data_IF_962727626409
#
_entry.id   IF_962727626409
#
_cell.length_a   1.000
_cell.length_b   1.000
_cell.length_c   1.000
_cell.angle_alpha   90.00
_cell.angle_beta   90.00
_cell.angle_gamma   90.00
#
_symmetry.space_group_name_H-M   'P 1'
#
loop_
_entity.id
_entity.type
_entity.pdbx_description
1 polymer ?
#
# COMPACT_ATOMS: atom_id res chain seq x y z
N UNK A 1 13.92 -56.51 -43.65
CA UNK A 1 13.34 -56.57 -42.44
C UNK A 1 13.87 -56.62 -40.96
N UNK A 2 14.83 -57.15 -40.79
CA UNK A 2 15.57 -57.72 -39.80
C UNK A 2 16.65 -56.02 -39.08
N UNK A 3 17.21 -55.88 -39.98
CA UNK A 3 18.07 -54.66 -39.77
C UNK A 3 17.30 -53.46 -39.24
N UNK A 4 15.99 -53.32 -39.73
CA UNK A 4 16.13 -51.60 -39.15
C UNK A 4 15.26 -51.88 -37.63
N UNK A 5 14.81 -53.49 -37.33
CA UNK A 5 14.05 -53.52 -35.78
C UNK A 5 14.88 -53.80 -34.96
N UNK A 6 16.56 -53.74 -34.82
CA UNK A 6 17.51 -53.96 -34.35
C UNK A 6 17.68 -52.41 -33.66
N UNK A 7 18.13 -51.83 -34.88
CA UNK A 7 18.74 -50.03 -34.64
C UNK A 7 17.06 -49.79 -33.97
N UNK A 8 15.94 -49.98 -33.85
CA UNK A 8 14.77 -49.44 -33.57
C UNK A 8 15.23 -49.53 -31.70
N UNK A 9 15.49 -51.12 -31.61
CA UNK A 9 15.12 -51.25 -30.42
C UNK A 9 16.35 -50.71 -29.45
N UNK A 10 18.01 -50.87 -30.34
CA UNK A 10 18.74 -49.96 -29.82
C UNK A 10 18.74 -48.42 -29.28
N UNK A 11 18.27 -47.44 -30.34
CA UNK A 11 17.30 -46.23 -29.90
C UNK A 11 16.64 -45.73 -28.55
N UNK A 12 15.74 -47.24 -28.60
CA UNK A 12 15.09 -47.11 -26.99
C UNK A 12 15.27 -47.23 -25.92
N UNK A 13 16.58 -47.94 -25.46
CA UNK A 13 17.37 -48.30 -24.59
C UNK A 13 18.20 -46.91 -24.78
N UNK A 14 18.59 -46.71 -25.28
CA UNK A 14 19.39 -45.30 -25.19
C UNK A 14 18.69 -43.53 -24.75
N UNK A 15 17.47 -43.99 -24.67
CA UNK A 15 16.38 -42.66 -24.01
C UNK A 15 16.20 -43.68 -22.72
N UNK A 16 16.13 -44.57 -22.40
CA UNK A 16 15.95 -45.21 -20.83
C UNK A 16 17.02 -44.83 -19.59
N UNK A 17 18.17 -44.48 -20.24
CA UNK A 17 19.52 -44.18 -19.58
C UNK A 17 19.93 -42.89 -19.17
N UNK A 18 18.96 -41.74 -19.46
CA UNK A 18 19.06 -40.17 -19.71
C UNK A 18 18.22 -39.92 -18.89
N UNK A 19 18.19 -40.35 -17.79
CA UNK A 19 16.38 -40.56 -16.11
C UNK A 19 17.06 -41.05 -15.70
N UNK A 20 18.28 -40.86 -15.04
CA UNK A 20 18.74 -41.27 -13.36
C UNK A 20 19.62 -40.39 -13.18
N UNK A 21 19.75 -38.74 -12.59
CA UNK A 21 20.65 -38.22 -12.12
C UNK A 21 19.60 -37.68 -11.04
N UNK A 22 19.73 -38.95 -10.00
CA UNK A 22 19.11 -38.62 -8.76
C UNK A 22 20.84 -37.61 -8.12
N UNK A 23 19.87 -36.27 -8.99
CA UNK A 23 21.01 -34.95 -7.92
C UNK A 23 20.17 -34.95 -6.36
N UNK A 24 20.83 -35.12 -5.06
CA UNK A 24 20.96 -35.76 -4.16
C UNK A 24 21.01 -33.70 -4.11
N UNK A 25 19.08 -33.26 -3.96
CA UNK A 25 18.62 -31.68 -3.43
C UNK A 25 19.77 -31.62 -2.79
N UNK A 26 21.06 -30.80 -2.47
CA UNK A 26 21.38 -30.77 -1.60
C UNK A 26 20.94 -30.02 -0.38
N UNK A 27 21.65 -30.26 0.86
CA UNK A 27 21.15 -29.67 1.94
C UNK A 27 20.26 -28.21 1.50
N UNK A 28 19.01 -28.29 2.07
CA UNK A 28 18.83 -27.09 1.85
C UNK A 28 19.70 -25.78 2.77
N UNK A 29 20.64 -25.27 2.12
CA UNK A 29 20.96 -23.78 2.72
C UNK A 29 20.10 -23.26 3.69
N UNK A 30 20.26 -23.28 4.91
CA UNK A 30 19.15 -22.51 6.08
C UNK A 30 19.82 -20.85 4.79
N UNK A 31 18.50 -20.34 4.75
CA UNK A 31 18.59 -19.19 4.08
C UNK A 31 19.14 -17.94 5.29
N UNK A 32 20.32 -17.65 5.07
CA UNK A 32 20.46 -16.79 5.66
C UNK A 32 19.84 -15.49 5.41
N UNK A 33 19.52 -14.66 6.69
CA UNK A 33 18.69 -13.82 6.48
C UNK A 33 19.74 -12.83 6.28
N UNK A 34 18.82 -11.88 5.21
CA UNK A 34 19.31 -10.70 4.21
C UNK A 34 19.70 -9.73 5.27
N UNK A 35 19.48 -9.01 6.64
CA UNK A 35 19.74 -8.58 7.19
C UNK A 35 19.57 -8.92 9.07
N UNK A 36 20.69 -8.40 9.86
CA UNK A 36 20.68 -8.51 10.89
C UNK A 36 19.44 -7.82 11.51
N UNK A 37 18.60 -8.46 12.44
CA UNK A 37 17.14 -8.38 12.62
C UNK A 37 17.23 -7.46 13.73
N UNK A 38 18.16 -8.00 14.55
CA UNK A 38 18.84 -6.93 15.79
C UNK A 38 19.91 -6.04 15.20
N UNK A 39 19.53 -4.76 15.14
CA UNK A 39 20.17 -3.76 14.54
C UNK A 39 21.38 -3.55 15.50
N UNK A 40 21.25 -3.73 17.14
CA UNK A 40 21.78 -3.95 18.01
C UNK A 40 22.05 -2.01 19.04
N UNK A 41 21.05 -1.00 18.34
CA UNK A 41 21.06 0.24 18.77
C UNK A 41 20.03 1.06 19.32
N UNK A 42 19.06 0.55 19.40
CA UNK A 42 17.59 0.74 19.79
C UNK A 42 17.17 -0.65 20.83
N UNK A 43 16.19 0.31 21.73
CA UNK A 43 15.27 -0.38 22.71
C UNK A 43 14.08 -1.49 21.85
N UNK A 44 13.55 -0.67 20.11
CA UNK A 44 12.54 -1.55 19.88
C UNK A 44 13.54 -2.48 19.26
N UNK A 45 14.77 -3.28 19.09
CA UNK A 45 15.00 -4.11 18.37
C UNK A 45 14.60 -5.56 18.84
N UNK A 46 14.12 -5.87 19.69
CA UNK A 46 12.83 -6.92 19.65
C UNK A 46 11.74 -6.66 19.58
N UNK A 47 11.01 -5.90 19.52
CA UNK A 47 10.12 -6.13 18.99
C UNK A 47 9.98 -5.86 17.12
N UNK A 48 11.28 -5.37 16.46
CA UNK A 48 10.87 -5.49 15.15
C UNK A 48 11.68 -6.85 14.80
N UNK A 49 12.52 -7.49 15.36
CA UNK A 49 12.52 -9.14 15.35
C UNK A 49 11.17 -9.81 15.18
N UNK A 50 10.25 -9.36 16.40
CA UNK A 50 8.97 -9.90 16.27
C UNK A 50 8.10 -9.65 15.52
N UNK A 51 7.60 -8.49 14.75
CA UNK A 51 7.34 -8.18 13.43
C UNK A 51 7.78 -9.14 12.19
N UNK A 52 9.44 -8.91 12.18
CA UNK A 52 9.57 -10.06 11.40
C UNK A 52 9.41 -11.53 11.09
N UNK A 53 9.50 -11.82 12.55
CA UNK A 53 8.97 -13.28 12.67
C UNK A 53 7.49 -13.58 12.40
N UNK A 54 6.80 -12.57 12.41
CA UNK A 54 5.02 -12.81 12.26
C UNK A 54 4.89 -11.83 11.10
N UNK A 55 5.00 -11.56 10.30
CA UNK A 55 5.02 -10.86 9.01
C UNK A 55 6.11 -11.26 8.01
N UNK A 56 7.04 -11.33 8.25
CA UNK A 56 8.23 -11.90 7.32
C UNK A 56 8.92 -10.56 6.70
N UNK A 57 8.72 -9.10 7.25
CA UNK A 57 8.94 -7.56 6.57
C UNK A 57 10.12 -7.31 7.89
N UNK A 58 11.00 -6.68 6.95
CA UNK A 58 12.25 -6.42 7.61
C UNK A 58 12.17 -4.66 7.79
N UNK A 59 11.96 -4.51 8.55
CA UNK A 59 11.93 -2.69 9.97
C UNK A 59 13.61 -2.35 9.93
N UNK A 60 13.49 -1.29 8.86
CA UNK A 60 15.16 -1.04 9.12
C UNK A 60 15.16 0.47 9.46
N UNK A 61 16.46 0.99 10.64
CA UNK A 61 16.73 1.86 10.77
C UNK A 61 18.15 2.26 10.31
N UNK A 62 18.58 0.98 10.05
CA UNK A 62 20.21 0.89 9.64
C UNK A 62 20.34 0.32 8.38
N UNK A 63 20.43 1.02 7.20
CA UNK A 63 21.15 0.70 5.77
C UNK A 63 21.03 1.64 5.21
N UNK A 64 21.66 1.39 3.96
CA UNK A 64 23.12 1.86 3.28
C UNK A 64 22.19 2.14 2.28
N UNK A 65 22.86 3.16 1.35
CA UNK A 65 22.37 3.88 -0.15
C UNK A 65 22.05 2.35 -1.48
N UNK A 66 22.69 1.50 -1.23
CA UNK A 66 22.61 0.25 -1.95
C UNK A 66 21.03 -0.55 -1.83
N UNK A 67 21.02 -0.64 -0.02
CA UNK A 67 19.35 -1.30 0.17
C UNK A 67 18.40 -0.43 -0.24
N UNK A 68 18.45 0.86 0.04
CA UNK A 68 17.23 1.96 -0.38
C UNK A 68 17.04 2.01 -1.73
N UNK A 69 18.59 2.02 -2.81
CA UNK A 69 17.97 2.28 -4.28
C UNK A 69 17.61 0.89 -4.38
N UNK A 70 17.62 -0.38 -4.12
CA UNK A 70 17.50 -1.28 -4.37
C UNK A 70 16.57 -1.98 -5.50
N UNK A 71 15.28 -1.06 -4.49
CA UNK A 71 13.82 -0.79 -5.56
C UNK A 71 14.20 -0.25 -6.31
N UNK A 72 13.86 0.07 -7.59
CA UNK A 72 14.00 0.88 -8.55
C UNK A 72 12.94 1.89 -8.35
N UNK A 73 11.46 0.98 -8.44
CA UNK A 73 10.52 1.72 -7.99
C UNK A 73 10.06 2.86 -7.09
N UNK A 74 11.05 2.85 -5.98
CA UNK A 74 10.77 3.81 -5.25
C UNK A 74 11.24 5.43 -5.68
N UNK A 75 12.49 5.17 -6.86
CA UNK A 75 12.50 6.19 -7.34
C UNK A 75 12.07 6.36 -8.70
N UNK A 76 11.07 6.05 -9.01
CA UNK A 76 10.31 6.06 -10.56
C UNK A 76 10.06 7.49 -10.67
N UNK A 77 10.90 7.94 -11.44
CA UNK A 77 10.91 9.51 -12.53
C UNK A 77 11.15 10.73 -11.18
N UNK A 78 11.90 9.86 -9.53
CA UNK A 78 12.07 10.96 -8.78
C UNK A 78 13.54 11.18 -8.46
N UNK A 79 14.60 11.15 -7.64
CA UNK A 79 15.65 11.01 -7.55
C UNK A 79 15.45 11.70 -5.33
N UNK A 80 15.14 10.50 -4.65
CA UNK A 80 14.60 10.82 -3.38
C UNK A 80 16.17 10.48 -2.62
N UNK A 81 16.10 11.56 -1.81
CA UNK A 81 17.36 11.59 -0.27
C UNK A 81 16.62 11.60 0.36
N UNK A 82 17.06 10.61 1.56
CA UNK A 82 16.70 10.24 3.02
C UNK A 82 17.90 10.54 3.70
N UNK A 83 16.96 10.74 5.34
CA UNK A 83 17.86 10.66 6.22
C UNK A 83 18.22 9.60 7.56
N UNK A 84 19.02 8.63 7.82
CA UNK A 84 18.53 7.89 8.92
C UNK A 84 17.61 8.29 10.49
N UNK A 85 16.90 7.77 10.70
CA UNK A 85 16.33 7.68 12.50
C UNK A 85 17.26 8.03 13.25
N UNK A 86 17.09 8.61 13.96
CA UNK A 86 18.37 8.23 15.31
C UNK A 86 17.77 7.01 15.79
N UNK A 87 18.21 5.96 16.81
CA UNK A 87 18.16 4.45 17.23
C UNK A 87 17.41 5.17 18.58
N UNK A 88 17.66 6.21 18.95
CA UNK A 88 16.62 6.38 20.11
C UNK A 88 15.76 7.23 19.89
N UNK A 89 14.97 7.23 18.73
CA UNK A 89 13.54 7.76 18.15
C UNK A 89 12.93 6.45 17.53
N UNK A 90 13.79 5.13 17.17
CA UNK A 90 12.91 4.13 16.99
C UNK A 90 11.57 3.57 17.70
N UNK A 91 12.20 3.71 18.78
CA UNK A 91 10.88 2.87 19.71
C UNK A 91 9.77 4.07 19.86
N UNK A 92 9.74 5.24 19.58
CA UNK A 92 8.25 6.04 19.32
C UNK A 92 8.39 5.93 17.60
N UNK A 93 8.93 5.39 16.95
CA UNK A 93 8.48 5.21 15.47
C UNK A 93 7.57 4.05 15.51
N UNK A 94 8.02 3.45 15.87
CA UNK A 94 7.56 1.81 15.49
C UNK A 94 6.66 2.22 16.77
N UNK A 95 6.30 2.53 17.90
CA UNK A 95 4.96 2.77 18.28
C UNK A 95 3.49 3.98 17.47
N UNK A 96 4.47 4.51 16.70
CA UNK A 96 3.60 5.41 15.91
C UNK A 96 3.19 4.44 14.49
N UNK A 97 4.07 3.41 14.27
CA UNK A 97 3.33 2.96 13.36
C UNK A 97 2.38 1.58 13.42
N UNK A 98 2.66 1.12 15.15
CA UNK A 98 1.56 0.52 15.38
C UNK A 98 0.16 1.00 15.09
N UNK A 99 0.04 2.49 16.09
CA UNK A 99 -1.40 3.00 15.85
C UNK A 99 -1.84 3.50 14.34
N UNK A 100 -0.87 3.56 13.18
CA UNK A 100 -1.55 3.89 12.45
C UNK A 100 -0.92 3.09 10.87
N UNK A 101 -0.79 2.02 11.42
CA UNK A 101 -1.18 0.76 10.50
C UNK A 101 -1.01 -0.29 11.08
N UNK A 102 0.05 -1.38 11.90
CA UNK A 102 -0.31 -2.78 12.39
C UNK A 102 -1.14 -3.31 12.66
N UNK A 103 -1.77 -1.75 13.86
CA UNK A 103 -3.01 -2.05 14.78
C UNK A 103 -4.55 -2.10 13.54
N UNK A 104 -4.47 -1.68 12.51
CA UNK A 104 -5.53 -1.67 11.91
C UNK A 104 -5.95 -2.40 11.29
N UNK A 105 -5.33 -3.68 10.80
CA UNK A 105 -5.21 -4.86 10.31
C UNK A 105 -5.04 -6.46 10.33
N UNK A 106 -5.71 -7.38 10.41
CA UNK A 106 -5.49 -8.40 10.98
C UNK A 106 -3.81 -8.66 10.34
N UNK A 107 -3.52 -10.05 11.19
CA UNK A 107 -2.37 -10.54 10.89
C UNK A 107 -2.57 -11.41 9.22
N UNK A 108 -3.46 -12.27 9.29
CA UNK A 108 -3.26 -12.35 7.35
C UNK A 108 -3.02 -11.53 6.91
N UNK A 109 -3.91 -10.14 6.94
CA UNK A 109 -3.90 -9.29 5.97
C UNK A 109 -2.37 -8.84 5.99
N UNK A 110 -1.87 -8.53 6.91
CA UNK A 110 -0.57 -7.98 7.05
C UNK A 110 0.70 -9.13 6.21
N UNK A 111 0.45 -10.20 6.31
CA UNK A 111 1.21 -11.18 5.71
C UNK A 111 0.77 -11.39 4.70
N UNK A 112 -0.04 -11.02 3.86
CA UNK A 112 -0.20 -10.71 2.42
C UNK A 112 0.72 -9.25 1.63
N UNK A 113 0.56 -8.16 3.16
CA UNK A 113 0.45 -6.77 2.12
C UNK A 113 1.47 -6.16 2.75
N UNK A 114 2.22 -6.79 3.60
CA UNK A 114 3.22 -5.53 3.98
C UNK A 114 4.63 -6.19 3.37
N UNK A 115 5.36 -4.55 2.55
CA UNK A 115 6.15 -4.44 1.75
C UNK A 115 7.59 -5.62 2.36
N UNK A 116 8.41 -6.19 1.70
CA UNK A 116 9.38 -7.04 2.31
C UNK A 116 10.70 -6.19 3.22
N UNK A 117 10.49 -4.95 2.66
CA UNK A 117 11.55 -3.45 3.79
C UNK A 117 10.36 -2.24 3.91
N UNK A 118 10.55 -2.04 4.93
CA UNK A 118 9.74 -0.86 6.06
C UNK A 118 11.67 -0.34 6.50
N UNK A 119 12.30 0.59 5.78
CA UNK A 119 12.67 1.87 5.96
C UNK A 119 12.17 3.08 6.88
N UNK A 120 12.94 2.99 8.04
CA UNK A 120 12.76 4.26 8.85
C UNK A 120 13.53 5.34 8.87
N UNK A 121 13.19 6.63 8.45
CA UNK A 121 14.22 7.46 7.90
C UNK A 121 13.46 8.76 8.83
N UNK A 122 14.64 10.06 9.21
CA UNK A 122 14.35 11.46 9.56
C UNK A 122 13.84 12.14 8.56
N UNK A 123 14.16 12.38 7.63
CA UNK A 123 13.66 13.21 6.48
C UNK A 123 13.81 12.36 5.39
N UNK A 124 13.01 12.85 4.08
CA UNK A 124 12.47 11.90 3.01
C UNK A 124 12.41 13.39 2.12
N UNK A 125 12.89 13.46 0.88
CA UNK A 125 12.75 14.62 -0.06
C UNK A 125 13.24 14.15 -1.35
N UNK A 126 12.93 14.94 -2.08
CA UNK A 126 13.17 14.72 -3.63
C UNK A 126 13.45 16.94 -4.01
N UNK A 127 14.32 16.94 -5.15
CA UNK A 127 14.13 18.44 -6.01
C UNK A 127 13.14 18.19 -7.21
N UNK A 128 12.01 18.97 -7.26
CA UNK A 128 11.51 19.40 -8.48
C UNK A 128 11.36 19.74 -9.41
N UNK A 129 11.01 19.85 -10.34
CA UNK A 129 11.36 19.98 -11.69
C UNK A 129 11.75 21.75 -11.68
N UNK A 130 11.16 22.33 -10.73
CA UNK A 130 11.31 23.39 -10.19
C UNK A 130 12.70 24.47 -9.53
N UNK A 131 13.44 22.71 -9.28
CA UNK A 131 14.56 22.78 -8.21
C UNK A 131 13.84 23.34 -6.32
N UNK A 132 12.48 23.19 -6.41
CA UNK A 132 12.29 23.25 -4.84
C UNK A 132 12.00 21.90 -4.01
N UNK A 133 12.64 21.79 -2.82
CA UNK A 133 12.37 20.96 -2.38
C UNK A 133 11.15 19.96 -1.27
N UNK A 134 10.78 19.21 -1.84
CA UNK A 134 9.55 18.25 -1.83
C UNK A 134 9.73 17.23 -0.39
N UNK A 135 9.24 17.46 0.22
CA UNK A 135 8.93 15.92 1.29
C UNK A 135 7.86 15.63 1.44
N UNK A 136 8.19 14.48 1.46
CA UNK A 136 7.28 13.13 1.70
C UNK A 136 7.35 12.46 2.79
N UNK A 137 6.18 12.45 3.91
CA UNK A 137 6.23 11.55 4.95
C UNK A 137 6.49 9.74 4.53
N UNK A 138 5.88 9.53 3.13
CA UNK A 138 6.03 7.99 2.97
C UNK A 138 6.18 7.96 1.50
N UNK A 139 7.24 7.13 1.28
CA UNK A 139 6.86 6.69 -0.22
C UNK A 139 6.70 4.96 -0.31
N UNK A 140 6.21 4.90 -1.65
CA UNK A 140 6.42 3.15 -1.53
C UNK A 140 6.82 2.68 -2.80
N UNK A 141 7.39 1.60 -2.64
CA UNK A 141 7.70 1.17 -3.98
C UNK A 141 7.76 -0.34 -4.22
N UNK A 142 7.68 -0.98 -5.09
CA UNK A 142 7.59 -2.35 -5.39
C UNK A 142 7.55 -3.79 -4.26
N UNK A 143 8.45 -3.54 -3.62
CA UNK A 143 8.97 -4.58 -2.51
C UNK A 143 9.58 -3.39 -1.08
N UNK A 144 9.32 -2.43 -0.96
CA UNK A 144 9.78 -1.71 0.29
C UNK A 144 8.23 -0.38 0.44
N UNK A 145 8.34 -0.01 1.82
CA UNK A 145 7.95 1.87 2.21
C UNK A 145 8.83 2.47 2.55
N UNK A 146 8.77 3.31 2.42
CA UNK A 146 9.71 4.20 3.66
C UNK A 146 9.17 5.57 4.40
N UNK A 147 8.90 4.95 5.53
CA UNK A 147 8.54 5.58 6.62
C UNK A 147 9.41 7.02 7.03
N UNK A 148 9.26 8.27 6.80
CA UNK A 148 10.03 9.33 7.72
C UNK A 148 8.94 10.70 8.44
N UNK A 149 9.51 10.53 9.52
CA UNK A 149 9.05 11.38 10.80
C UNK A 149 10.19 11.93 11.38
N UNK A 150 10.26 13.33 11.19
CA UNK A 150 11.37 14.04 11.88
C UNK A 150 11.47 13.74 13.72
N UNK A 151 12.88 13.73 13.97
CA UNK A 151 13.31 13.33 15.64
C UNK A 151 12.06 13.86 16.39
N UNK A 152 12.29 15.73 15.99
CA UNK A 152 11.51 17.01 17.07
C UNK A 152 9.93 16.20 16.74
N UNK A 153 9.14 15.79 15.64
CA UNK A 153 7.70 15.38 15.11
C UNK A 153 7.55 14.21 16.40
N UNK A 154 8.43 13.06 16.59
CA UNK A 154 8.15 12.34 17.09
C UNK A 154 7.95 12.15 18.60
N UNK A 155 8.97 13.44 19.19
CA UNK A 155 8.79 13.35 20.67
C UNK A 155 7.49 14.21 21.28
N UNK A 156 6.89 14.92 20.11
CA UNK A 156 5.82 16.05 20.40
C UNK A 156 4.72 15.84 19.39
N UNK A 157 4.84 14.09 19.20
CA UNK A 157 2.91 13.34 18.37
C UNK A 157 1.92 14.59 19.07
N UNK A 158 0.69 15.40 18.14
CA UNK A 158 -0.66 15.51 18.57
C UNK A 158 -1.46 14.75 17.73
N UNK A 159 -2.37 14.58 18.43
CA UNK A 159 -3.46 13.40 17.89
C UNK A 159 -3.80 14.48 15.80
N UNK A 160 -3.72 15.49 15.77
CA UNK A 160 -4.01 16.00 14.26
C UNK A 160 -2.30 15.53 13.12
N UNK A 161 -1.07 15.78 14.01
CA UNK A 161 -0.37 15.23 13.05
C UNK A 161 -0.29 13.43 12.77
N UNK A 162 -0.39 12.71 14.34
CA UNK A 162 -1.16 11.11 13.84
C UNK A 162 -2.10 11.44 12.63
N UNK A 163 -3.03 11.60 13.08
CA UNK A 163 -4.21 11.58 11.84
C UNK A 163 -3.82 12.23 9.80
N UNK A 164 -2.92 13.22 10.00
CA UNK A 164 -1.82 13.90 8.83
C UNK A 164 -1.34 12.64 8.55
N UNK A 165 -0.40 12.15 9.55
CA UNK A 165 0.52 11.06 9.07
C UNK A 165 -0.41 9.90 8.42
N UNK A 166 -1.84 9.20 9.30
CA UNK A 166 -2.52 8.49 9.04
C UNK A 166 -3.01 8.40 7.86
N UNK A 167 -3.19 9.36 7.61
CA UNK A 167 -3.81 9.94 6.04
C UNK A 167 -3.31 9.16 5.11
N UNK A 168 -2.21 9.99 5.10
CA UNK A 168 -1.18 9.95 3.79
C UNK A 168 -0.18 8.34 4.12
N UNK A 169 -0.23 8.01 5.00
CA UNK A 169 0.29 6.69 4.88
C UNK A 169 -0.68 5.68 4.57
N UNK A 170 -1.78 5.68 4.85
CA UNK A 170 -2.93 4.37 4.46
C UNK A 170 -3.33 4.77 3.12
N UNK A 171 -3.37 6.54 2.53
CA UNK A 171 -3.16 6.40 1.00
C UNK A 171 -2.49 5.40 0.07
N UNK A 172 -1.21 5.62 0.30
CA UNK A 172 -0.19 5.32 -0.19
C UNK A 172 -0.17 3.54 -0.18
N UNK A 173 -0.31 3.08 1.20
CA UNK A 173 -0.33 1.74 1.07
C UNK A 173 -1.51 1.20 0.45
N UNK A 174 -2.87 1.53 0.35
CA UNK A 174 -3.96 1.48 -0.47
C UNK A 174 -3.69 1.35 -1.63
N UNK A 175 -3.19 2.27 -2.17
CA UNK A 175 -2.63 2.51 -3.81
C UNK A 175 -1.63 1.74 -4.51
N UNK A 176 -0.53 1.04 -3.33
CA UNK A 176 0.90 0.10 -3.52
C UNK A 176 -0.10 -0.62 -3.31
N UNK A 177 -1.17 -1.70 -2.52
CA UNK A 177 -1.71 -3.02 -2.67
C UNK A 177 -2.26 -2.90 -3.77
N UNK A 178 -3.24 -1.81 -4.11
CA UNK A 178 -3.90 -1.91 -5.75
C UNK A 178 -2.85 -1.87 -6.76
N UNK A 179 -1.72 -1.40 -6.65
CA UNK A 179 -0.98 -1.19 -8.37
C UNK A 179 -0.69 -2.60 -8.37
N UNK A 180 -0.17 -3.23 -7.34
CA UNK A 180 0.54 -4.55 -7.39
C UNK A 180 -0.39 -5.88 -7.23
N UNK A 181 -1.48 -5.50 -7.13
CA UNK A 181 -2.54 -6.49 -7.08
C UNK A 181 -2.39 -7.30 -5.72
N UNK A 182 -1.98 -6.91 -4.84
CA UNK A 182 -2.21 -7.30 -3.39
C UNK A 182 -3.33 -7.48 -2.87
N UNK A 183 -4.20 -6.64 -3.13
CA UNK A 183 -5.86 -6.68 -2.93
C UNK A 183 -6.70 -6.68 -4.18
N UNK A 184 -8.05 -7.61 -3.91
CA UNK A 184 -8.87 -7.17 -5.03
C UNK A 184 -9.99 -6.36 -4.74
N UNK A 185 -10.98 -5.52 -5.61
CA UNK A 185 -11.97 -4.78 -5.24
C UNK A 185 -12.84 -5.44 -6.14
N UNK A 186 -14.46 -5.33 -5.62
CA UNK A 186 -15.55 -6.25 -6.34
C UNK A 186 -15.53 -5.00 -7.73
N UNK A 187 -16.09 -6.03 -8.84
CA UNK A 187 -16.59 -5.46 -9.53
C UNK A 187 -18.32 -4.56 -9.75
N UNK A 188 -18.65 -5.34 -9.09
CA UNK A 188 -19.95 -4.54 -8.61
C UNK A 188 -20.04 -3.15 -8.28
N UNK A 189 -18.64 -3.04 -7.65
CA UNK A 189 -19.10 -1.33 -7.34
C UNK A 189 -19.15 -0.33 -8.87
N UNK A 190 -18.81 -0.88 -9.70
CA UNK A 190 -18.80 -0.08 -11.20
C UNK A 190 -19.94 0.06 -11.72
N UNK A 191 -20.85 -1.60 -11.17
CA UNK A 191 -22.03 -1.44 -12.44
C UNK A 191 -23.01 -0.47 -11.22
N UNK A 192 -22.18 0.36 -10.65
CA UNK A 192 -23.50 0.94 -9.79
C UNK A 192 -23.41 2.77 -10.22
N UNK A 193 -22.86 3.28 -10.87
CA UNK A 193 -22.75 4.40 -12.10
C UNK A 193 -22.38 4.57 -13.41
N UNK A 194 -23.42 5.10 -13.55
CA UNK A 194 -23.06 5.39 -15.19
C UNK A 194 -21.83 6.52 -15.92
N UNK A 195 -20.77 5.89 -16.14
CA UNK A 195 -19.60 6.12 -16.51
C UNK A 195 -19.39 7.61 -17.91
N UNK A 196 -20.64 7.17 -18.49
CA UNK A 196 -20.82 7.87 -20.11
C UNK A 196 -21.29 9.36 -19.58
N UNK A 197 -20.62 10.21 -19.94
CA UNK A 197 -21.15 12.09 -20.45
C UNK A 197 -20.41 12.95 -18.90
N UNK A 198 -20.86 13.36 -18.83
CA UNK A 198 -20.24 14.99 -17.83
C UNK A 198 -20.78 14.59 -16.55
N UNK A 199 -20.13 14.78 -15.47
CA UNK A 199 -20.63 15.01 -13.54
C UNK A 199 -20.72 16.33 -13.65
N UNK A 200 -21.55 17.41 -12.81
CA UNK A 200 -21.30 18.26 -12.58
C UNK A 200 -21.73 18.64 -11.22
N UNK A 201 -21.40 20.04 -10.70
CA UNK A 201 -21.74 20.30 -9.30
C UNK A 201 -22.80 20.94 -9.11
N UNK A 202 -24.04 21.11 -9.79
CA UNK A 202 -25.52 21.56 -9.95
C UNK A 202 -26.36 20.63 -9.55
N UNK A 203 -26.80 20.64 -7.97
CA UNK A 203 -27.42 19.84 -7.22
C UNK A 203 -28.73 19.13 -7.73
N UNK A 204 -29.04 20.29 -8.64
CA UNK A 204 -30.40 20.50 -9.33
C UNK A 204 -30.35 19.48 -10.51
N UNK A 205 -29.43 19.42 -11.09
CA UNK A 205 -29.15 18.70 -12.10
C UNK A 205 -28.88 17.12 -11.93
N UNK A 206 -29.45 16.52 -13.01
CA UNK A 206 -29.70 15.19 -13.17
C UNK A 206 -28.63 14.62 -13.49
N UNK A 207 -27.59 15.09 -13.91
CA UNK A 207 -26.03 15.13 -14.37
C UNK A 207 -25.16 15.49 -12.95
N UNK A 208 -26.00 15.93 -11.63
CA UNK A 208 -25.18 15.97 -9.92
C UNK A 208 -24.41 14.90 -9.76
N UNK A 209 -23.16 15.61 -9.52
CA UNK A 209 -22.10 14.08 -9.00
C UNK A 209 -22.41 13.21 -8.09
N UNK A 210 -22.98 13.62 -6.87
CA UNK A 210 -23.28 12.60 -5.60
C UNK A 210 -24.47 11.88 -6.21
N UNK A 211 -25.65 12.39 -6.88
CA UNK A 211 -26.91 11.73 -7.56
C UNK A 211 -26.84 10.96 -8.49
N UNK A 212 -25.05 10.32 -9.24
CA UNK A 212 -25.03 9.58 -10.31
C UNK A 212 -24.07 8.35 -9.55
N UNK A 213 -23.63 8.80 -8.08
CA UNK A 213 -23.00 8.05 -6.94
C UNK A 213 -21.22 8.27 -6.97
N UNK A 214 -20.95 9.55 -7.14
CA UNK A 214 -19.86 9.75 -7.06
C UNK A 214 -19.54 10.44 -5.84
N UNK A 215 -18.16 10.72 -5.19
CA UNK A 215 -17.83 11.33 -4.25
C UNK A 215 -16.77 12.39 -4.49
N UNK A 216 -16.38 13.72 -3.61
CA UNK A 216 -15.55 14.57 -3.99
C UNK A 216 -14.15 13.60 -2.96
N UNK A 217 -12.89 14.25 -3.65
CA UNK A 217 -11.72 13.82 -3.33
C UNK A 217 -11.17 14.18 -2.08
N UNK A 218 -10.06 13.63 -1.33
CA UNK A 218 -9.22 13.94 -0.56
C UNK A 218 -8.26 14.72 -1.05
N UNK A 219 -8.18 16.15 -1.23
CA UNK A 219 -7.48 17.26 -2.13
C UNK A 219 -6.09 17.22 -1.97
N UNK A 220 -5.49 16.23 -1.28
CA UNK A 220 -3.89 16.49 -0.85
C UNK A 220 -2.48 15.68 -1.25
N UNK A 221 -3.45 14.67 -2.01
CA UNK A 221 -2.24 13.89 -2.81
C UNK A 221 -2.42 13.32 -4.30
N UNK A 222 -3.05 13.91 -4.69
CA UNK A 222 -3.39 13.80 -6.21
C UNK A 222 -3.52 14.42 -7.44
N UNK A 223 -2.61 14.38 -7.75
CA UNK A 223 -2.66 15.47 -9.50
C UNK A 223 -3.63 15.18 -10.42
N UNK A 224 -4.41 13.59 -10.15
CA UNK A 224 -4.92 13.18 -10.96
C UNK A 224 -6.47 12.93 -10.61
N UNK A 225 -7.38 13.56 -8.89
CA UNK A 225 -8.31 13.53 -8.78
C UNK A 225 -8.51 15.14 -8.75
N UNK A 226 -9.74 14.97 -9.45
CA UNK A 226 -10.58 17.02 -9.31
C UNK A 226 -11.53 16.27 -8.44
N UNK A 227 -11.67 17.45 -7.53
CA UNK A 227 -12.93 17.67 -6.40
C UNK A 227 -14.05 17.77 -7.31
N UNK A 228 -15.12 17.74 -6.70
CA UNK A 228 -16.46 17.55 -7.16
C UNK A 228 -17.07 18.77 -7.71
N UNK A 229 -15.96 19.58 -7.13
CA UNK A 229 -16.47 21.54 -7.61
C UNK A 229 -15.09 21.66 -8.50
N UNK A 230 -14.61 21.16 -9.07
CA UNK A 230 -13.63 20.98 -10.11
C UNK A 230 -14.00 20.29 -11.63
N UNK A 231 -14.74 19.82 -11.22
CA UNK A 231 -15.43 18.82 -12.08
C UNK A 231 -16.80 19.41 -13.43
N UNK A 232 -15.78 20.81 -13.66
CA UNK A 232 -16.83 21.64 -15.06
C UNK A 232 -16.75 20.66 -15.94
N UNK A 233 -15.92 19.91 -16.14
CA UNK A 233 -15.73 19.29 -18.29
C UNK A 233 -15.73 17.47 -18.69
N UNK A 234 -15.32 17.09 -17.03
CA UNK A 234 -15.23 15.89 -17.45
C UNK A 234 -15.56 14.58 -17.05
N UNK A 235 -15.41 13.49 -18.04
CA UNK A 235 -15.77 12.40 -17.26
C UNK A 235 -15.18 11.64 -16.74
N UNK A 236 -15.73 10.62 -15.37
CA UNK A 236 -15.24 10.06 -14.40
C UNK A 236 -14.81 8.97 -14.65
N UNK A 237 -13.45 8.80 -14.56
CA UNK A 237 -13.20 7.21 -14.73
C UNK A 237 -13.60 6.22 -13.73
N UNK A 238 -13.67 4.77 -13.99
CA UNK A 238 -13.92 4.13 -12.93
C UNK A 238 -12.60 3.57 -12.38
N UNK A 239 -11.23 4.05 -12.61
CA UNK A 239 -10.09 4.20 -11.82
C UNK A 239 -10.41 4.72 -10.66
N UNK A 240 -10.64 6.31 -11.37
CA UNK A 240 -10.59 7.28 -10.49
C UNK A 240 -11.86 7.20 -9.24
N UNK A 241 -12.52 7.23 -9.17
CA UNK A 241 -13.47 6.70 -8.95
C UNK A 241 -13.65 5.83 -7.62
N UNK A 242 -13.26 4.57 -7.70
CA UNK A 242 -12.53 3.81 -7.05
C UNK A 242 -11.97 4.45 -6.00
N UNK A 243 -11.00 4.98 -6.44
CA UNK A 243 -9.79 5.18 -5.62
C UNK A 243 -10.19 6.50 -4.84
N UNK A 244 -10.59 7.37 -5.27
CA UNK A 244 -11.66 8.40 -4.66
C UNK A 244 -12.22 7.83 -3.50
N UNK A 245 -13.28 6.94 -3.46
CA UNK A 245 -14.22 5.88 -2.56
C UNK A 245 -13.20 5.56 -1.57
N UNK A 246 -12.19 5.09 -1.79
CA UNK A 246 -11.15 4.05 -1.18
C UNK A 246 -10.43 5.19 -0.10
N UNK A 247 -9.92 6.23 -0.48
CA UNK A 247 -9.69 7.42 -0.01
C UNK A 247 -9.98 8.14 1.21
N UNK A 248 -11.46 8.57 0.45
CA UNK A 248 -12.53 9.34 1.11
C UNK A 248 -12.75 8.29 2.47
N UNK A 249 -13.06 7.00 2.21
CA UNK A 249 -13.11 5.79 3.32
C UNK A 249 -11.76 5.46 4.36
N UNK A 250 -10.97 5.92 4.39
CA UNK A 250 -9.41 6.05 5.24
C UNK A 250 -9.64 7.03 5.35
N UNK A 251 -10.04 8.72 5.12
CA UNK A 251 -9.82 9.83 5.60
C UNK A 251 -10.69 10.31 6.46
N UNK A 252 -12.05 9.97 6.00
CA UNK A 252 -13.23 10.46 6.89
C UNK A 252 -13.90 10.17 7.66
N UNK A 253 -14.12 10.21 9.30
CA UNK A 253 -14.95 9.93 9.73
C UNK A 253 -16.25 9.45 9.46
N UNK A 254 -17.17 8.49 10.31
CA UNK A 254 -18.58 8.09 10.07
C UNK A 254 -19.55 9.55 10.08
N UNK A 255 -18.96 10.20 10.51
CA UNK A 255 -20.03 11.64 10.55
C UNK A 255 -19.74 12.60 9.28
N UNK A 256 -18.30 12.42 8.99
CA UNK A 256 -18.31 13.19 7.59
C UNK A 256 -18.78 12.70 6.04
N UNK A 257 -19.02 11.50 6.70
CA UNK A 257 -19.93 10.73 5.17
C UNK A 257 -21.54 10.79 5.33
N UNK A 258 -21.96 11.42 6.49
CA UNK A 258 -23.26 11.55 6.35
C UNK A 258 -24.35 12.43 5.35
N UNK A 259 -23.79 13.16 4.96
CA UNK A 259 -24.35 14.20 3.80
C UNK A 259 -24.21 13.49 2.34
N UNK A 260 -23.02 12.51 2.53
CA UNK A 260 -22.65 11.52 1.12
C UNK A 260 -23.57 10.17 1.15
N UNK A 261 -23.71 10.06 2.43
CA UNK A 261 -24.77 8.96 2.57
C UNK A 261 -26.29 8.92 2.47
N UNK A 262 -26.42 10.31 2.33
CA UNK A 262 -27.67 10.75 2.13
C UNK A 262 -28.46 10.31 0.44
N UNK A 263 -27.08 10.05 -0.53
CA UNK A 263 -27.05 9.92 -2.03
C UNK A 263 -27.56 8.36 -2.19
N UNK A 264 -28.58 7.57 -2.71
CA UNK A 264 -28.92 6.25 -2.71
C UNK A 264 -27.72 5.44 -3.59
N UNK A 265 -26.71 6.23 -4.46
CA UNK A 265 -26.09 5.79 -5.30
C UNK A 265 -24.60 5.77 -3.98
N UNK A 266 -24.22 6.59 -4.06
CA UNK A 266 -22.73 6.95 -2.95
C UNK A 266 -22.99 5.86 -2.12
N UNK A 267 -24.39 6.05 -1.06
CA UNK A 267 -24.50 4.69 -0.59
C UNK A 267 -23.90 3.12 -0.58
N UNK A 268 -24.81 2.99 -1.82
CA UNK A 268 -25.05 1.49 -2.44
C UNK A 268 -23.26 1.13 -3.01
N UNK A 269 -22.54 2.35 -3.14
CA UNK A 269 -21.33 1.90 -3.35
C UNK A 269 -20.35 1.41 -2.12
N UNK A 270 -20.45 2.82 -1.37
CA UNK A 270 -20.22 2.22 0.21
C UNK A 270 -20.14 0.86 1.17
N UNK A 271 -21.42 0.90 1.03
CA UNK A 271 -22.19 -0.69 1.55
C UNK A 271 -21.15 -1.65 0.58
N UNK A 272 -21.34 -1.76 -0.74
CA UNK A 272 -20.36 -2.44 -1.51
C UNK A 272 -18.72 -3.14 -0.95
N UNK A 273 -18.50 -1.73 -1.29
CA UNK A 273 -16.65 -1.54 -0.91
C UNK A 273 -16.43 -2.43 0.86
N UNK A 274 -16.98 -1.54 1.77
CA UNK A 274 -17.30 -1.88 3.33
C UNK A 274 -17.62 -3.50 3.62
N UNK A 275 -18.44 -4.02 3.07
CA UNK A 275 -18.96 -4.87 2.92
C UNK A 275 -17.93 -6.31 2.20
N UNK A 276 -16.98 -5.93 1.30
CA UNK A 276 -16.68 -6.90 0.28
C UNK A 276 -14.93 -6.68 1.53
N UNK A 277 -14.48 -5.54 2.06
CA UNK A 277 -13.26 -5.63 2.43
C UNK A 277 -13.64 -6.41 3.60
N UNK A 278 -14.84 -6.07 4.27
CA UNK A 278 -14.96 -6.76 6.01
C UNK A 278 -15.15 -8.29 5.42
N UNK A 279 -15.76 -8.86 4.71
CA UNK A 279 -15.83 -10.44 3.90
C UNK A 279 -14.78 -10.54 3.56
N UNK A 280 -13.58 -10.24 2.82
CA UNK A 280 -12.46 -10.74 2.32
C UNK A 280 -11.33 -10.84 3.09
N UNK A 281 -11.10 -9.60 3.49
CA UNK A 281 -10.04 -9.28 4.75
C UNK A 281 -10.32 -9.02 6.18
N UNK A 282 -11.43 -9.46 6.64
CA UNK A 282 -11.92 -9.22 8.16
C UNK A 282 -11.44 -7.99 8.79
N UNK A 283 -11.77 -7.12 8.07
CA UNK A 283 -11.94 -5.53 8.74
C UNK A 283 -12.90 -5.06 7.86
N UNK A 284 -12.92 -3.81 8.99
CA UNK A 284 -13.71 -2.48 9.09
C UNK A 284 -12.74 -1.28 7.96
N UNK A 285 -12.90 -0.89 7.19
CA UNK A 285 -12.56 -0.15 6.66
C UNK A 285 -12.43 1.50 7.35
N UNK A 286 -13.91 1.80 7.49
CA UNK A 286 -14.51 2.64 8.01
C UNK A 286 -13.57 2.95 9.34
N UNK A 287 -13.38 1.92 10.13
CA UNK A 287 -12.50 2.20 11.30
C UNK A 287 -11.37 3.13 11.52
N UNK A 288 -10.20 2.40 10.07
CA UNK A 288 -9.32 3.62 9.47
C UNK A 288 -9.73 4.66 9.65
N UNK A 289 -10.80 5.43 8.55
CA UNK A 289 -11.25 6.61 8.87
C UNK A 289 -11.72 7.09 10.23
N UNK A 290 -12.18 6.52 10.73
CA UNK A 290 -12.19 6.80 12.57
C UNK A 290 -11.39 7.43 13.26
N UNK A 291 -10.01 6.69 12.97
CA UNK A 291 -8.83 7.04 14.21
C UNK A 291 -8.16 8.37 14.08
N UNK A 292 -8.57 8.89 14.74
CA UNK A 292 -7.84 10.56 15.43
C UNK A 292 -9.06 11.55 14.81
N UNK A 293 -10.13 11.14 14.58
CA UNK A 293 -10.99 12.15 13.69
C UNK A 293 -12.03 13.07 14.98
N UNK A 294 -11.40 12.68 16.40
CA UNK A 294 -12.24 13.23 17.35
C UNK A 294 -11.94 15.19 17.85
#
# INVERSE_FOLDING_TARGET
>A
MGKYVVYLSMLGLLVCLACSEDKKIGEVETLTLDYELQQGKSPADDRIVEIYEKYGSYILYEYTDKDFYYDSDINFGRTYVYQLLDPQCVENMVDLLDEIWFDLYPEKFHQQTLPYHVFLASDLFYEDLFGEIVREPICTGAFSAVVSVSTEMLQELTSEMKLELKNSLQIKLWKFWQSYNYIELPDEFYEVSNYVGVANTDESSPNYARARGFVDGYNQTTLWYTSIDDWNAGTVSQKSDLYTFIECMLTRSSEEWEDDLAWPLVKKKYDILRNWIQKQYGFDIQVVGNLFCE
#
